data_IF_068639021132
#
_entry.id   IF_068639021132
#
_cell.length_a   1.000
_cell.length_b   1.000
_cell.length_c   1.000
_cell.angle_alpha   90.00
_cell.angle_beta   90.00
_cell.angle_gamma   90.00
#
_symmetry.space_group_name_H-M   'P 1'
#
loop_
_entity.id
_entity.type
_entity.pdbx_description
1 polymer ?
#
# COMPACT_ATOMS: atom_id res chain seq x y z
N UNK A 1 17.52 5.58 -10.92
CA UNK A 1 16.46 4.79 -11.26
C UNK A 1 15.10 4.86 -10.23
N UNK A 2 13.83 4.94 -10.59
CA UNK A 2 12.92 4.99 -10.06
C UNK A 2 12.19 3.69 -9.71
N UNK A 3 11.62 3.76 -8.38
CA UNK A 3 11.02 2.17 -7.74
C UNK A 3 9.98 2.56 -8.12
N UNK A 4 9.00 1.22 -9.09
CA UNK A 4 7.51 1.23 -9.34
C UNK A 4 7.07 0.49 -8.50
N UNK A 5 5.82 -0.02 -8.44
CA UNK A 5 5.36 -0.63 -7.00
C UNK A 5 4.33 -1.25 -7.94
N UNK A 6 3.86 -2.50 -8.30
CA UNK A 6 3.00 -3.46 -9.03
C UNK A 6 2.05 -3.68 -8.12
N UNK A 7 1.30 -3.72 -8.63
CA UNK A 7 -0.19 -4.06 -7.77
C UNK A 7 -0.79 -5.26 -8.66
N UNK A 8 -1.44 -6.12 -7.91
CA UNK A 8 -1.81 -7.32 -8.30
C UNK A 8 -3.66 -7.49 -7.44
N UNK A 9 -4.38 -7.41 -8.34
CA UNK A 9 -5.64 -6.86 -7.92
C UNK A 9 -6.24 -8.13 -7.22
N UNK A 10 -5.98 -9.71 -8.11
CA UNK A 10 -6.50 -10.82 -8.03
C UNK A 10 -5.91 -11.87 -6.55
N UNK A 11 -4.82 -11.10 -6.13
CA UNK A 11 -3.78 -11.78 -4.88
C UNK A 11 -3.65 -10.65 -4.17
N UNK A 12 -4.16 -9.82 -4.51
CA UNK A 12 -4.67 -8.24 -3.45
C UNK A 12 -3.36 -8.19 -2.27
N UNK A 13 -2.05 -7.86 -3.70
CA UNK A 13 -0.82 -7.39 -3.19
C UNK A 13 -0.50 -6.06 -3.75
N UNK A 14 0.79 -5.81 -3.24
CA UNK A 14 1.45 -5.19 -4.08
C UNK A 14 2.79 -5.08 -3.95
N UNK A 15 3.73 -5.29 -5.30
CA UNK A 15 5.58 -5.55 -5.10
C UNK A 15 5.83 -3.93 -5.20
N UNK A 16 6.44 -4.09 -4.04
CA UNK A 16 7.31 -2.65 -4.03
C UNK A 16 8.84 -2.96 -3.43
N UNK A 17 10.04 -2.78 -4.68
CA UNK A 17 11.44 -2.26 -3.94
C UNK A 17 11.85 -4.14 -3.48
N UNK A 18 11.40 -4.86 -4.14
CA UNK A 18 11.60 -6.26 -4.35
C UNK A 18 10.91 -6.91 -2.99
N UNK A 19 9.82 -6.49 -2.38
CA UNK A 19 9.11 -6.98 -1.03
C UNK A 19 8.03 -7.11 -1.31
N UNK A 20 6.89 -8.17 -1.48
CA UNK A 20 5.35 -8.29 -1.79
C UNK A 20 4.62 -8.11 -0.41
N UNK A 21 3.66 -6.73 -0.42
CA UNK A 21 2.59 -6.54 0.68
C UNK A 21 1.29 -6.99 0.37
N UNK A 22 0.48 -7.62 1.23
CA UNK A 22 -0.67 -7.83 1.06
C UNK A 22 -1.51 -6.40 1.68
N UNK A 23 -2.34 -6.42 0.62
CA UNK A 23 -3.37 -5.18 0.92
C UNK A 23 -5.28 -5.53 1.31
N UNK A 24 -5.14 -5.10 2.64
CA UNK A 24 -6.53 -5.99 3.55
C UNK A 24 -7.61 -4.60 3.40
N UNK A 25 -8.56 -4.77 3.07
CA UNK A 25 -9.51 -3.65 3.13
C UNK A 25 -10.05 -3.35 4.27
N UNK A 26 -9.92 -2.35 4.80
CA UNK A 26 -11.09 -1.80 6.17
C UNK A 26 -12.09 -1.27 6.09
N UNK A 27 -12.46 -0.95 4.45
CA UNK A 27 -13.98 -0.19 4.73
C UNK A 27 -13.93 1.44 4.95
N UNK A 28 -14.28 2.67 3.73
CA UNK A 28 -14.00 3.59 4.73
C UNK A 28 -13.03 4.27 3.56
N UNK A 29 -12.47 4.02 2.39
CA UNK A 29 -11.35 3.76 2.09
C UNK A 29 -10.03 3.78 2.18
N UNK A 30 -10.08 2.82 3.41
CA UNK A 30 -8.78 2.75 4.40
C UNK A 30 -8.54 1.14 4.28
N UNK A 31 -7.25 0.86 4.15
CA UNK A 31 -6.30 -0.67 3.61
C UNK A 31 -5.47 -0.38 4.83
N UNK A 32 -5.16 -2.03 4.92
CA UNK A 32 -3.84 -2.42 6.13
C UNK A 32 -3.45 -2.53 5.05
N UNK A 33 -1.75 -2.30 4.92
CA UNK A 33 -0.56 -2.94 4.53
C UNK A 33 0.43 -4.27 5.33
N UNK A 34 0.27 -5.20 4.80
CA UNK A 34 1.14 -5.92 5.74
C UNK A 34 2.56 -6.57 4.84
N UNK A 35 3.42 -6.66 5.69
CA UNK A 35 4.18 -7.64 5.29
C UNK A 35 4.55 -9.08 5.95
N UNK A 36 4.95 -10.22 4.95
CA UNK A 36 4.99 -11.75 5.85
C UNK A 36 3.77 -11.66 6.87
N UNK A 37 2.58 -10.99 7.02
CA UNK A 37 1.38 -11.21 7.69
C UNK A 37 1.83 -10.22 8.84
N UNK A 38 2.59 -9.19 8.75
CA UNK A 38 2.52 -8.36 10.19
C UNK A 38 2.48 -6.69 9.64
N UNK A 39 0.98 -6.44 10.03
CA UNK A 39 1.22 -4.79 9.30
C UNK A 39 2.07 -4.27 9.64
N UNK A 40 2.16 -3.23 8.71
CA UNK A 40 3.51 -2.41 8.23
C UNK A 40 2.88 -1.19 8.33
N UNK A 41 1.32 -0.47 8.02
CA UNK A 41 1.12 0.55 7.89
C UNK A 41 -0.32 0.35 7.17
N UNK A 42 -0.65 1.92 6.84
CA UNK A 42 -2.13 1.97 6.52
C UNK A 42 -2.13 2.81 5.14
N UNK A 43 -3.52 2.36 4.34
CA UNK A 43 -3.26 3.52 3.45
C UNK A 43 -5.11 4.08 3.56
N UNK A 44 -4.84 5.16 3.10
CA UNK A 44 -6.28 5.81 3.36
C UNK A 44 -6.32 6.92 1.90
N UNK A 45 -7.38 6.25 1.03
CA UNK A 45 -8.38 7.05 0.31
C UNK A 45 -8.72 8.81 0.36
N UNK A 46 -8.04 10.09 0.54
CA UNK A 46 -8.65 10.84 0.88
C UNK A 46 -8.72 11.81 -0.78
N UNK A 47 -9.98 12.61 -0.96
CA UNK A 47 -10.04 13.54 -2.02
C UNK A 47 -9.15 13.14 -3.21
N UNK A 48 -8.94 11.58 -3.49
CA UNK A 48 -8.38 11.29 -4.99
C UNK A 48 -7.07 10.61 -4.55
N UNK A 49 -6.54 10.83 -3.36
CA UNK A 49 -5.21 11.30 -3.36
C UNK A 49 -4.89 9.80 -2.49
N UNK A 50 -3.77 9.06 -2.46
CA UNK A 50 -3.44 8.18 -1.57
C UNK A 50 -2.41 8.72 -0.15
N UNK A 51 -2.93 7.94 0.89
CA UNK A 51 -2.21 8.88 2.10
C UNK A 51 -1.71 7.57 3.01
N UNK A 52 0.14 7.31 3.41
CA UNK A 52 0.32 6.38 3.99
C UNK A 52 0.70 6.62 5.18
N UNK A 53 0.32 6.03 6.02
CA UNK A 53 0.41 6.16 7.55
C UNK A 53 1.32 5.01 8.02
N UNK A 54 2.32 4.69 8.53
CA UNK A 54 3.20 4.48 9.20
C UNK A 54 3.02 3.50 10.19
N UNK A 55 2.93 2.30 10.41
CA UNK A 55 3.49 2.10 11.90
C UNK A 55 4.59 1.19 12.34
N UNK A 56 5.38 2.33 12.66
CA UNK A 56 6.46 1.55 13.47
C UNK A 56 7.61 2.21 11.96
N UNK A 57 8.77 1.43 11.96
CA UNK A 57 9.83 2.02 11.40
C UNK A 57 10.19 1.23 9.77
N UNK A 58 9.00 -0.20 9.87
CA UNK A 58 9.61 -1.33 9.18
C UNK A 58 9.53 -0.30 7.51
N UNK A 59 8.67 0.52 7.25
CA UNK A 59 8.44 1.27 5.74
C UNK A 59 8.10 2.45 5.70
N UNK A 60 8.58 3.75 5.35
CA UNK A 60 8.12 4.87 4.93
C UNK A 60 6.70 5.68 5.08
N UNK A 61 6.45 6.54 5.34
CA UNK A 61 5.26 6.96 4.73
C UNK A 61 5.67 7.29 3.09
N UNK A 62 6.40 8.16 2.74
CA UNK A 62 5.89 8.32 0.85
C UNK A 62 6.56 6.75 0.36
N UNK A 63 6.70 5.34 0.88
CA UNK A 63 6.96 4.09 0.46
C UNK A 63 5.60 3.76 0.50
N UNK A 64 4.58 3.82 1.55
CA UNK A 64 3.71 3.22 1.73
C UNK A 64 2.64 4.35 0.81
N UNK A 65 2.50 5.58 0.65
CA UNK A 65 1.89 6.60 -0.20
C UNK A 65 2.12 6.03 -1.31
N UNK A 66 3.39 5.76 -2.15
CA UNK A 66 3.62 4.69 -3.77
C UNK A 66 2.84 3.40 -3.51
N UNK A 67 2.82 2.68 -2.72
CA UNK A 67 2.08 1.49 -2.78
C UNK A 67 0.89 1.57 -2.95
N UNK A 68 0.15 2.49 -1.81
CA UNK A 68 -1.37 3.26 -1.94
C UNK A 68 -2.14 3.73 -3.35
N UNK A 69 -0.89 4.95 -4.33
CA UNK A 69 -1.35 5.30 -5.37
C UNK A 69 -1.57 4.32 -6.25
N UNK A 70 -0.46 3.20 -6.24
CA UNK A 70 -0.28 1.96 -7.17
C UNK A 70 -1.60 0.82 -7.21
N UNK A 71 -2.31 1.00 -6.03
CA UNK A 71 -3.24 -0.19 -5.70
C UNK A 71 -4.09 0.59 -5.84
N UNK A 72 -4.40 2.29 -5.40
CA UNK A 72 -5.57 2.65 -6.14
C UNK A 72 -5.90 2.69 -7.56
N UNK A 73 -4.84 3.26 -8.15
CA UNK A 73 -4.71 2.95 -9.67
C UNK A 73 -5.15 1.70 -10.36
N UNK A 74 -4.70 0.33 -9.84
CA UNK A 74 -5.30 -0.69 -10.04
C UNK A 74 -6.79 -0.85 -10.12
N UNK A 75 -7.03 -0.58 -8.42
CA UNK A 75 -8.56 -0.91 -8.64
C UNK A 75 -9.09 0.11 -9.13
N UNK A 76 -9.04 1.39 -9.08
CA UNK A 76 -10.04 2.42 -9.66
C UNK A 76 -10.18 2.73 -11.17
#
# INVERSE_FOLDING_TARGET
MTTAALADTSNKTVTFAGAVYNIQELGDDSYTVLKAGIPVGRIVLSFGAANGVPEGDAISEDDLTLIGEAWFEAVG
#
